data_IF_771930559789
#
_entry.id   IF_771930559789
#
_cell.length_a   1.000
_cell.length_b   1.000
_cell.length_c   1.000
_cell.angle_alpha   90.00
_cell.angle_beta   90.00
_cell.angle_gamma   90.00
#
_symmetry.space_group_name_H-M   'P 1'
#
loop_
_entity.id
_entity.type
_entity.pdbx_description
1 polymer ?
#
# COMPACT_ATOMS: atom_id res chain seq x y z
N UNK A 1 -3.47 1.22 0.98
CA UNK A 1 -2.16 1.46 1.55
C UNK A 1 -1.08 0.46 1.36
N UNK A 2 -1.30 -0.77 1.67
CA UNK A 2 -0.33 -2.13 2.07
C UNK A 2 -0.65 -2.58 0.19
N UNK A 3 -1.35 -2.40 -0.22
CA UNK A 3 -1.51 -2.68 -1.92
C UNK A 3 -0.27 -1.68 -2.43
N UNK A 4 -0.51 -0.48 -2.68
CA UNK A 4 0.43 0.75 -2.94
C UNK A 4 1.98 0.11 -2.68
N UNK A 5 2.52 -0.12 -1.65
CA UNK A 5 3.94 -0.70 -1.12
C UNK A 5 4.32 -1.41 -2.04
N UNK A 6 3.61 -2.77 -2.14
CA UNK A 6 3.89 -3.57 -2.59
C UNK A 6 3.80 -3.70 -4.46
N UNK A 7 3.41 -2.49 -4.74
CA UNK A 7 3.54 -2.30 -6.54
C UNK A 7 4.93 -2.47 -6.60
N UNK A 8 5.74 -1.52 -6.51
CA UNK A 8 7.05 -1.84 -6.84
C UNK A 8 7.71 -3.27 -6.82
N UNK A 9 7.51 -3.57 -6.00
CA UNK A 9 7.74 -5.31 -5.46
C UNK A 9 7.21 -6.24 -6.65
N UNK A 10 5.77 -5.75 -6.99
CA UNK A 10 5.05 -6.49 -7.76
C UNK A 10 5.23 -6.17 -9.18
N UNK A 11 5.64 -4.98 -9.79
CA UNK A 11 6.26 -4.70 -10.84
C UNK A 11 7.60 -5.54 -11.25
N UNK A 12 8.27 -5.43 -10.37
CA UNK A 12 9.81 -6.17 -10.78
C UNK A 12 9.59 -7.95 -10.39
N UNK A 13 8.88 -8.07 -9.81
CA UNK A 13 8.50 -9.76 -9.77
C UNK A 13 8.74 -10.48 -11.47
N UNK A 14 8.25 -10.04 -12.55
CA UNK A 14 8.87 -10.84 -13.55
C UNK A 14 10.24 -10.98 -13.52
N UNK A 15 11.24 -10.05 -13.25
CA UNK A 15 13.00 -10.10 -13.12
C UNK A 15 13.26 -11.33 -12.26
N UNK A 16 12.57 -11.66 -11.05
CA UNK A 16 12.77 -12.40 -10.31
C UNK A 16 13.30 -13.77 -10.72
N UNK A 17 11.83 -14.43 -11.36
CA UNK A 17 11.85 -15.66 -11.84
C UNK A 17 13.07 -15.99 -12.38
N UNK A 18 12.96 -17.54 -12.82
CA UNK A 18 13.76 -17.72 -14.48
C UNK A 18 12.79 -18.25 -15.37
N UNK A 19 12.67 -17.32 -15.73
CA UNK A 19 11.76 -17.70 -17.71
C UNK A 19 12.35 -18.27 -18.33
N UNK A 20 11.45 -18.85 -18.99
CA UNK A 20 11.79 -19.86 -20.24
C UNK A 20 12.72 -19.21 -21.66
N UNK A 21 11.81 -18.19 -22.00
CA UNK A 21 13.06 -17.03 -22.87
C UNK A 21 13.17 -15.87 -22.34
N UNK A 22 14.10 -14.80 -23.16
CA UNK A 22 13.82 -13.78 -23.26
C UNK A 22 12.28 -12.92 -23.66
N UNK A 23 12.07 -13.83 -24.64
CA UNK A 23 10.81 -12.93 -25.31
C UNK A 23 9.61 -12.94 -24.16
N UNK A 24 9.49 -14.01 -23.28
CA UNK A 24 8.28 -14.16 -22.22
C UNK A 24 8.87 -13.20 -21.24
N UNK A 25 10.12 -13.04 -20.94
CA UNK A 25 10.39 -12.19 -19.81
C UNK A 25 9.96 -10.78 -19.99
N UNK A 26 10.12 -10.05 -20.87
CA UNK A 26 10.02 -8.91 -21.84
C UNK A 26 8.47 -8.43 -21.86
N UNK A 27 7.68 -9.80 -22.26
CA UNK A 27 6.47 -9.56 -22.60
C UNK A 27 5.93 -9.67 -21.01
N UNK A 28 6.34 -10.63 -20.03
CA UNK A 28 5.53 -10.07 -18.68
C UNK A 28 6.17 -9.28 -17.65
N UNK A 29 6.84 -8.57 -18.36
CA UNK A 29 7.79 -7.09 -17.34
C UNK A 29 6.61 -6.01 -18.02
N UNK A 30 6.43 -6.20 -19.23
CA UNK A 30 6.22 -5.08 -19.73
C UNK A 30 4.28 -5.37 -19.34
N UNK A 31 3.42 -6.25 -19.07
CA UNK A 31 2.60 -6.48 -18.40
C UNK A 31 2.24 -5.60 -17.05
N UNK A 32 3.44 -6.05 -16.48
CA UNK A 32 3.40 -5.86 -14.81
C UNK A 32 3.49 -4.36 -14.89
N UNK A 33 4.69 -3.80 -15.72
CA UNK A 33 4.29 -2.40 -15.39
C UNK A 33 2.97 -1.65 -16.12
N UNK A 34 2.50 -1.92 -17.21
CA UNK A 34 0.70 -1.12 -17.43
C UNK A 34 0.17 -1.88 -16.27
N UNK A 35 0.17 -2.89 -15.64
CA UNK A 35 -0.53 -3.36 -14.12
C UNK A 35 -0.58 -2.28 -13.09
N UNK A 36 0.81 -1.82 -13.04
CA UNK A 36 1.39 -1.03 -12.33
C UNK A 36 0.83 0.49 -12.44
N UNK A 37 0.87 0.87 -13.75
CA UNK A 37 0.35 2.53 -13.93
C UNK A 37 -1.30 2.26 -13.86
N UNK A 38 -1.63 1.24 -14.16
CA UNK A 38 -3.60 1.32 -13.49
C UNK A 38 -3.62 1.36 -12.46
N UNK A 39 -2.85 0.52 -11.64
CA UNK A 39 -3.05 0.72 -10.19
C UNK A 39 -3.30 2.50 -9.45
N UNK A 40 -1.74 1.95 -9.49
CA UNK A 40 -1.26 3.96 -9.02
C UNK A 40 -2.61 5.19 -9.52
N UNK A 41 -2.83 4.83 -11.08
CA UNK A 41 -3.76 5.81 -11.73
C UNK A 41 -5.35 5.99 -11.15
N UNK A 42 -5.87 3.96 -10.70
CA UNK A 42 -6.73 4.23 -9.73
C UNK A 42 -6.65 4.25 -8.75
N UNK A 43 -5.88 4.54 -7.82
CA UNK A 43 -5.48 4.80 -6.13
C UNK A 43 -5.91 6.27 -6.18
N UNK A 44 -4.66 7.03 -7.45
CA UNK A 44 -5.01 8.71 -7.34
C UNK A 44 -6.64 9.09 -7.59
N UNK A 45 -7.09 8.30 -8.30
CA UNK A 45 -8.45 8.47 -9.01
C UNK A 45 -9.33 8.66 -7.36
N UNK A 46 -9.38 7.70 -6.56
CA UNK A 46 -9.62 7.35 -5.48
C UNK A 46 -9.63 8.40 -4.16
N UNK A 47 -7.93 8.54 -4.12
CA UNK A 47 -7.10 9.29 -3.08
C UNK A 47 -8.09 10.74 -3.36
N UNK A 48 -7.92 11.44 -4.66
CA UNK A 48 -8.53 12.91 -5.00
C UNK A 48 -10.56 13.03 -5.06
N UNK A 49 -10.76 11.72 -5.37
CA UNK A 49 -12.15 11.84 -5.15
C UNK A 49 -12.47 12.51 -3.99
N UNK A 50 -14.30 13.10 -4.49
CA UNK A 50 -15.42 13.80 -3.70
C UNK A 50 -15.21 13.28 -2.73
N UNK A 51 -15.74 11.77 -2.48
CA UNK A 51 -16.10 10.70 -1.18
C UNK A 51 -15.06 11.10 -0.49
N UNK A 52 -13.86 10.94 -0.81
CA UNK A 52 -12.47 10.70 0.03
C UNK A 52 -12.13 11.71 0.71
N UNK A 53 -12.03 12.80 0.13
CA UNK A 53 -11.97 14.32 0.45
C UNK A 53 -13.46 14.54 1.62
N UNK A 54 -14.53 14.58 1.26
CA UNK A 54 -15.33 14.62 2.52
C UNK A 54 -15.30 13.81 3.74
N UNK A 55 -14.66 12.58 3.51
CA UNK A 55 -14.10 12.09 4.62
C UNK A 55 -13.32 12.79 5.52
N UNK A 56 -12.67 13.38 5.13
CA UNK A 56 -11.19 13.82 5.40
C UNK A 56 -11.78 15.26 6.37
N UNK A 57 -12.35 15.63 5.30
CA UNK A 57 -12.85 17.44 5.61
C UNK A 57 -14.33 16.92 6.85
N UNK A 58 -14.96 16.05 7.04
CA UNK A 58 -15.59 15.59 8.12
C UNK A 58 -14.97 15.44 9.66
N UNK A 59 -13.93 14.55 9.39
CA UNK A 59 -13.09 14.11 10.65
C UNK A 59 -12.45 15.62 11.04
N UNK A 60 -11.92 16.37 10.27
CA UNK A 60 -11.84 17.78 10.34
C UNK A 60 -12.18 19.08 11.27
N UNK A 61 -13.66 18.57 10.67
CA UNK A 61 -14.26 19.56 11.03
C UNK A 61 -15.16 19.09 12.72
N UNK A 62 -15.28 17.48 12.61
CA UNK A 62 -15.19 17.02 13.97
C UNK A 62 -14.47 17.44 15.20
N UNK A 63 -13.33 17.89 14.36
CA UNK A 63 -12.07 17.73 15.65
C UNK A 63 -11.36 18.94 16.07
N UNK A 64 -12.30 20.34 15.08
CA UNK A 64 -12.57 21.27 15.33
C UNK A 64 -13.59 21.82 16.25
N UNK A 65 -15.01 21.22 15.84
CA UNK A 65 -16.08 21.50 17.10
C UNK A 65 -15.69 21.15 18.54
N UNK A 66 -15.40 20.00 17.98
CA UNK A 66 -14.82 18.98 19.98
C UNK A 66 -13.74 18.99 20.09
N UNK A 67 -12.65 19.31 20.34
CA UNK A 67 -11.73 18.90 20.24
C UNK A 67 -11.37 18.24 21.91
N UNK A 68 -11.84 16.88 21.78
CA UNK A 68 -11.53 15.80 22.77
C UNK A 68 -10.09 16.10 23.76
N UNK A 69 -9.38 17.22 22.92
CA UNK A 69 -7.70 16.58 23.70
C UNK A 69 -6.55 15.33 22.87
N UNK A 70 -7.53 14.78 21.88
CA UNK A 70 -7.03 13.70 21.69
C UNK A 70 -5.73 14.47 20.57
N UNK A 71 -4.78 14.02 20.72
CA UNK A 71 -4.04 14.43 19.84
C UNK A 71 -4.06 13.59 18.61
N UNK A 72 -3.92 14.55 17.78
CA UNK A 72 -3.32 13.44 16.21
C UNK A 72 -2.81 12.73 16.19
N UNK A 73 -2.65 11.12 15.97
CA UNK A 73 -1.95 10.48 15.67
C UNK A 73 -0.74 11.19 14.23
N UNK A 74 0.42 11.15 14.61
CA UNK A 74 1.37 11.09 13.79
C UNK A 74 2.15 9.55 13.36
N UNK A 75 2.30 9.37 12.21
CA UNK A 75 3.43 8.13 11.89
C UNK A 75 4.19 8.37 12.12
N UNK A 76 5.16 9.45 12.94
CA UNK A 76 6.40 8.99 13.70
C UNK A 76 6.35 8.85 15.13
N UNK A 77 4.78 8.95 15.36
CA UNK A 77 4.81 8.23 16.54
C UNK A 77 4.58 6.77 16.65
N UNK A 78 4.78 5.98 15.93
CA UNK A 78 4.82 4.65 16.04
C UNK A 78 5.50 4.21 14.45
N UNK A 79 6.64 4.32 14.30
CA UNK A 79 7.73 3.87 13.32
C UNK A 79 7.84 2.55 13.00
N UNK A 80 6.96 1.66 13.46
CA UNK A 80 6.75 -0.18 13.36
C UNK A 80 5.08 0.14 12.03
N UNK A 81 4.26 1.16 12.53
CA UNK A 81 2.93 1.29 11.78
C UNK A 81 2.67 0.86 10.48
N UNK A 82 3.88 0.93 10.08
CA UNK A 82 3.68 0.47 8.37
C UNK A 82 4.03 -1.33 8.18
N UNK A 83 4.63 -1.88 9.03
CA UNK A 83 5.07 -2.96 9.23
C UNK A 83 4.24 -3.89 9.16
N UNK A 84 3.93 -4.89 8.06
CA UNK A 84 3.13 -6.22 8.91
C UNK A 84 3.65 -6.68 9.99
N UNK A 85 2.66 -7.18 10.96
CA UNK A 85 3.42 -8.17 12.28
C UNK A 85 3.88 -9.19 11.65
N UNK A 86 5.19 -9.56 11.96
CA UNK A 86 6.05 -10.66 11.92
C UNK A 86 4.77 -11.79 12.11
N UNK A 87 4.74 -12.95 10.55
CA UNK A 87 4.19 -14.11 10.83
C UNK A 87 4.53 -15.08 12.26
N UNK A 88 3.73 -14.66 13.19
CA UNK A 88 3.31 -15.50 14.46
C UNK A 88 3.33 -16.89 14.83
N UNK A 89 3.09 -17.56 13.14
CA UNK A 89 2.72 -19.20 13.34
C UNK A 89 3.75 -19.89 12.94
N UNK A 90 5.19 -19.95 13.68
CA UNK A 90 6.29 -20.30 13.21
C UNK A 90 6.79 -20.57 14.29
N UNK A 91 6.53 -20.79 15.75
CA UNK A 91 7.23 -20.64 16.86
C UNK A 91 6.33 -21.83 18.16
N UNK A 92 6.25 -22.58 17.11
CA UNK A 92 5.84 -24.10 17.86
C UNK A 92 6.09 -25.44 17.46
N UNK A 93 7.23 -25.11 16.79
CA UNK A 93 7.95 -26.65 16.45
C UNK A 93 9.43 -27.29 16.89
N UNK A 94 9.67 -27.34 18.18
CA UNK A 94 11.32 -26.76 18.22
C UNK A 94 11.05 -27.36 19.94
N UNK A 95 10.97 -28.01 20.42
CA UNK A 95 11.59 -29.34 21.78
C UNK A 95 10.30 -30.06 21.98
#
# INVERSE_FOLDING_TARGET
LRRLRSTLPRMMEPMTNKQASPQELYANFNKSVEDTAKEIEDFKKAYTGEKTKGAFQRGTESRKANPQGIKPWRASDDPGWTTPPANTDQASNGK
#
